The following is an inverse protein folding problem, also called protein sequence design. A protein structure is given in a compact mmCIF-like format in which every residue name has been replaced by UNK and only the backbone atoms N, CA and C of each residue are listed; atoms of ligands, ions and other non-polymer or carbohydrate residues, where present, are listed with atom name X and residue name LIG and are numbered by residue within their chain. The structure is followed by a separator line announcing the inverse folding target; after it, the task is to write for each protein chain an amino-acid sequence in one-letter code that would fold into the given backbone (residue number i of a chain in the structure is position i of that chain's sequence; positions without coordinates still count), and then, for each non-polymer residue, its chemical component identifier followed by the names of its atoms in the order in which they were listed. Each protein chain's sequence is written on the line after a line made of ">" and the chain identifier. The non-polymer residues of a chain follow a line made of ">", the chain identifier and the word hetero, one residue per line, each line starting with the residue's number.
data_IF_280316926623
#
_entry.id   IF_280316926623
#
_cell.length_a   1.000
_cell.length_b   1.000
_cell.length_c   1.000
_cell.angle_alpha   90.00
_cell.angle_beta   90.00
_cell.angle_gamma   90.00
#
_symmetry.space_group_name_H-M   'P 1'
#
loop_
_entity.id
_entity.type
_entity.pdbx_description
1 polymer ?
#
# COMPACT_ATOMS: atom_id res chain seq x y z
N UNK A 1 -13.18 -36.99 16.19
CA UNK A 1 -12.93 -35.73 16.66
C UNK A 1 -11.75 -35.10 16.72
N UNK A 2 -11.09 -35.25 18.20
CA UNK A 2 -9.92 -34.52 18.61
C UNK A 2 -8.85 -33.95 17.19
N UNK A 3 -8.63 -34.87 16.72
CA UNK A 3 -7.11 -34.80 15.99
C UNK A 3 -7.88 -33.73 14.42
N UNK A 4 -9.21 -33.71 13.96
CA UNK A 4 -10.00 -32.86 13.20
C UNK A 4 -9.49 -31.19 13.50
N UNK A 5 -10.11 -31.03 15.10
CA UNK A 5 -9.99 -29.84 15.72
C UNK A 5 -8.91 -29.10 15.34
N UNK A 6 -7.17 -30.60 16.10
CA UNK A 6 -6.19 -29.58 16.49
C UNK A 6 -5.48 -29.78 14.88
N UNK A 7 -6.09 -30.44 13.97
CA UNK A 7 -5.72 -29.65 12.45
C UNK A 7 -6.43 -28.23 12.01
N UNK A 8 -7.08 -27.99 12.03
CA UNK A 8 -7.75 -27.09 12.06
C UNK A 8 -7.81 -25.74 12.72
N UNK A 9 -6.91 -25.81 13.96
CA UNK A 9 -6.07 -24.71 14.74
C UNK A 9 -5.03 -24.76 14.06
N UNK A 10 -3.98 -25.97 14.16
CA UNK A 10 -2.79 -25.74 12.87
C UNK A 10 -2.98 -25.39 11.50
N UNK A 11 -3.66 -24.80 11.14
CA UNK A 11 -4.02 -24.61 9.59
C UNK A 11 -3.66 -23.70 9.57
N UNK A 12 -2.90 -22.96 8.91
CA UNK A 12 -2.14 -21.72 9.00
C UNK A 12 -2.66 -20.75 7.35
N UNK A 13 -3.00 -21.98 6.51
CA UNK A 13 -3.09 -22.13 5.66
C UNK A 13 -4.17 -20.85 4.67
N UNK A 14 -5.04 -19.89 5.65
CA UNK A 14 -6.27 -19.14 5.29
C UNK A 14 -4.99 -17.89 6.61
N UNK A 15 -4.14 -17.79 7.17
CA UNK A 15 -4.04 -16.52 7.90
C UNK A 15 -2.85 -16.10 6.89
N UNK A 16 -1.79 -16.85 6.39
CA UNK A 16 -1.28 -16.36 5.29
C UNK A 16 -2.01 -15.08 4.11
N UNK A 17 -3.29 -15.54 3.64
CA UNK A 17 -3.90 -14.38 3.10
C UNK A 17 -4.55 -13.35 3.57
N UNK A 18 -4.69 -13.51 4.73
CA UNK A 18 -4.76 -12.38 5.48
C UNK A 18 -4.25 -11.18 5.33
N UNK A 19 -2.91 -11.91 6.26
CA UNK A 19 -1.47 -11.33 6.41
C UNK A 19 -1.05 -10.47 4.95
N UNK A 20 -1.18 -11.21 3.98
CA UNK A 20 -0.37 -10.71 2.97
C UNK A 20 -1.11 -9.22 2.11
N UNK A 21 -2.06 -9.71 2.42
CA UNK A 21 -3.67 -8.88 2.43
C UNK A 21 -3.53 -7.39 2.93
N UNK A 22 -3.16 -7.73 4.48
CA UNK A 22 -3.04 -6.30 5.32
C UNK A 22 -1.65 -5.78 4.92
N UNK A 23 -0.31 -6.56 4.77
CA UNK A 23 0.65 -5.61 3.84
C UNK A 23 0.74 -5.33 2.84
N UNK A 24 -0.35 -5.73 2.12
CA UNK A 24 -0.37 -5.19 0.70
C UNK A 24 -1.44 -3.77 0.83
N UNK A 25 -2.30 -3.77 1.60
CA UNK A 25 -3.14 -2.66 2.28
C UNK A 25 -2.10 -1.37 2.69
N UNK A 26 -1.28 -1.61 3.99
CA UNK A 26 -0.04 -1.26 4.44
C UNK A 26 0.59 -0.37 3.08
N UNK A 27 1.56 -1.13 2.77
CA UNK A 27 1.85 -0.72 1.39
C UNK A 27 1.37 0.26 0.16
N UNK A 28 0.06 -0.14 0.15
CA UNK A 28 -0.75 1.15 -1.02
C UNK A 28 -1.64 2.42 -0.15
N UNK A 29 -1.94 2.01 1.29
CA UNK A 29 -2.27 3.67 1.70
C UNK A 29 -0.69 4.58 2.37
N UNK A 30 0.64 3.90 2.84
CA UNK A 30 1.60 4.50 2.95
C UNK A 30 2.02 5.27 1.45
N UNK A 31 2.06 4.72 0.06
CA UNK A 31 2.51 5.02 -1.56
C UNK A 31 1.46 5.87 -1.64
N UNK A 32 -0.18 5.56 -1.39
CA UNK A 32 -0.66 6.72 -1.42
C UNK A 32 -0.76 8.28 -0.89
N UNK A 33 -0.24 7.89 0.85
CA UNK A 33 0.43 9.14 1.48
C UNK A 33 1.57 9.95 0.76
N UNK A 34 2.50 8.96 0.07
CA UNK A 34 3.53 9.85 -0.47
C UNK A 34 3.31 10.82 -1.44
N UNK A 35 2.54 9.83 -2.38
CA UNK A 35 2.45 10.26 -3.93
C UNK A 35 1.42 11.66 -3.75
N UNK A 36 0.77 11.82 -2.54
CA UNK A 36 -0.07 12.73 -2.45
C UNK A 36 -1.22 13.47 -3.33
N UNK A 37 -1.40 14.63 -3.78
CA UNK A 37 -2.40 15.10 -4.84
C UNK A 37 -1.85 16.09 -5.42
N UNK A 38 -2.58 17.04 -6.15
CA UNK A 38 -2.37 18.39 -6.86
C UNK A 38 -1.73 19.14 -6.04
N UNK A 39 -1.52 19.31 -4.76
CA UNK A 39 -1.42 20.41 -3.95
C UNK A 39 -0.47 20.04 -2.72
N UNK A 40 0.31 18.66 -3.06
CA UNK A 40 0.93 18.34 -1.70
C UNK A 40 1.57 16.70 -2.07
N UNK A 41 2.52 16.63 -1.65
CA UNK A 41 3.13 15.40 -1.69
C UNK A 41 4.22 15.35 -3.10
N UNK A 42 4.14 13.95 -3.71
CA UNK A 42 5.29 13.79 -5.10
C UNK A 42 4.57 14.33 -6.20
N UNK A 43 3.74 14.38 -6.21
CA UNK A 43 2.35 14.84 -7.72
C UNK A 43 2.79 16.11 -7.75
N UNK A 44 2.72 17.04 -6.69
CA UNK A 44 2.75 18.50 -6.51
C UNK A 44 4.29 19.17 -7.08
N UNK A 45 4.88 18.21 -6.47
CA UNK A 45 6.64 19.04 -6.22
C UNK A 45 6.85 18.69 -8.29
N UNK A 46 6.73 17.84 -8.67
CA UNK A 46 6.28 16.88 -10.19
C UNK A 46 5.93 18.14 -11.14
N UNK A 47 4.82 18.66 -10.61
CA UNK A 47 4.11 19.65 -11.45
C UNK A 47 4.69 20.87 -11.03
N UNK A 48 5.12 21.27 -10.17
CA UNK A 48 5.64 22.49 -9.99
C UNK A 48 7.10 22.64 -10.42
N UNK A 49 7.87 21.48 -10.53
CA UNK A 49 9.04 21.64 -11.37
C UNK A 49 8.69 21.23 -13.00
N UNK A 50 8.07 20.69 -13.15
CA UNK A 50 7.61 20.79 -15.09
C UNK A 50 6.68 22.39 -15.28
N UNK A 51 6.00 23.14 -14.66
CA UNK A 51 5.79 24.37 -14.28
C UNK A 51 7.20 25.75 -14.48
N UNK A 52 7.94 24.95 -13.64
CA UNK A 52 9.22 26.23 -13.44
C UNK A 52 9.80 25.66 -14.76
N UNK A 53 9.93 24.65 -15.80
CA UNK A 53 10.36 24.59 -17.44
C UNK A 53 10.24 25.03 -17.68
N UNK A 54 8.39 25.21 -18.15
CA UNK A 54 7.39 25.81 -18.96
C UNK A 54 7.57 27.16 -18.94
N UNK A 55 7.56 28.33 -17.54
CA UNK A 55 7.80 29.24 -17.71
C UNK A 55 9.08 29.71 -17.81
N UNK A 56 10.26 29.00 -17.48
CA UNK A 56 11.79 29.21 -18.18
C UNK A 56 12.11 29.10 -19.45
N UNK A 57 11.03 28.77 -20.27
CA UNK A 57 11.06 28.79 -21.88
C UNK A 57 10.44 29.96 -22.61
#
# INVERSE_FOLDING_TARGET
>A
MKRFLKKLLSDQGGVTAIEYGMIGMALATSLAIIMGDNESGFISALSSMYTSITIAF
#
